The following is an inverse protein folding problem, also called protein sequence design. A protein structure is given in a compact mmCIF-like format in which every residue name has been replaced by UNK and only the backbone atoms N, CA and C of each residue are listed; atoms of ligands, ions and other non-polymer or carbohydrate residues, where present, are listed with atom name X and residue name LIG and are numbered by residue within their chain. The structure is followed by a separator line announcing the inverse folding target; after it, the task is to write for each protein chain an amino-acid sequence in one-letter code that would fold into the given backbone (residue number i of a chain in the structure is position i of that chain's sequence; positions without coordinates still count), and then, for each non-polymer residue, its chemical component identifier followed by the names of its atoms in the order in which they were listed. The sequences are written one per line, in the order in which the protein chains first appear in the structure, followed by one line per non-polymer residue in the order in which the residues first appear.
data_IF_707680950242
#
_entry.id   IF_707680950242
#
_cell.length_a   1.000
_cell.length_b   1.000
_cell.length_c   1.000
_cell.angle_alpha   90.00
_cell.angle_beta   90.00
_cell.angle_gamma   90.00
#
_symmetry.space_group_name_H-M   'P 1'
#
loop_
_entity.id
_entity.type
_entity.pdbx_description
1 polymer ?
#
# COMPACT_ATOMS: atom_id res chain seq x y z
N UNK A 1 -1.55 0.84 -13.13
CA UNK A 1 -2.19 1.15 -11.75
C UNK A 1 -3.88 1.67 -12.58
N UNK A 2 -5.03 1.35 -12.13
CA UNK A 2 -6.00 1.97 -12.35
C UNK A 2 -6.97 2.06 -10.74
N UNK A 3 -7.90 2.98 -11.04
CA UNK A 3 -8.58 3.64 -9.97
C UNK A 3 -9.98 3.19 -10.36
N UNK A 4 -10.41 2.99 -8.95
CA UNK A 4 -11.97 2.23 -8.73
C UNK A 4 -12.54 3.54 -7.81
N UNK A 5 -13.87 3.48 -8.53
CA UNK A 5 -14.98 4.06 -7.54
C UNK A 5 -15.86 3.60 -6.85
N UNK A 6 -16.13 3.31 -5.64
CA UNK A 6 -16.27 1.94 -5.23
C UNK A 6 -17.89 1.98 -5.09
N UNK A 7 -18.85 0.93 -4.89
CA UNK A 7 -19.86 0.99 -4.97
C UNK A 7 -20.32 0.90 -3.70
N UNK A 8 -21.56 1.41 -3.42
CA UNK A 8 -22.31 1.84 -2.23
C UNK A 8 -21.82 0.25 -0.78
N UNK A 9 -22.11 -1.13 -1.67
CA UNK A 9 -22.04 -1.96 -0.73
C UNK A 9 -20.61 -2.41 0.00
N UNK A 10 -19.71 -1.88 -0.74
CA UNK A 10 -18.26 -1.25 -0.28
C UNK A 10 -17.80 -0.07 -0.11
N UNK A 11 -18.88 0.40 0.30
CA UNK A 11 -18.30 2.20 1.26
C UNK A 11 -18.61 1.39 2.48
N UNK A 12 -18.76 0.38 3.22
CA UNK A 12 -18.84 0.38 4.94
C UNK A 12 -19.71 1.35 5.27
N UNK A 13 -19.72 1.06 7.28
CA UNK A 13 -20.35 1.98 7.93
C UNK A 13 -20.46 3.76 7.39
N UNK A 14 -18.53 3.96 7.62
CA UNK A 14 -18.23 5.09 7.65
C UNK A 14 -18.07 6.26 6.27
N UNK A 15 -18.05 5.24 5.10
CA UNK A 15 -17.30 5.85 3.68
C UNK A 15 -18.88 6.51 3.00
N UNK A 16 -18.79 8.48 3.13
CA UNK A 16 -19.61 8.43 2.03
C UNK A 16 -19.29 8.72 0.59
N UNK A 17 -18.09 8.84 0.41
CA UNK A 17 -17.29 8.14 -1.09
C UNK A 17 -15.74 7.47 -0.72
N UNK A 18 -15.95 6.49 -1.44
CA UNK A 18 -14.25 5.22 -1.17
C UNK A 18 -14.14 5.57 -2.28
N UNK A 19 -12.58 5.62 -2.75
CA UNK A 19 -11.61 5.60 -4.03
C UNK A 19 -10.84 4.17 -3.93
N UNK A 20 -10.61 3.19 -4.39
CA UNK A 20 -9.60 2.46 -4.33
C UNK A 20 -8.42 2.67 -5.31
N UNK A 21 -7.37 2.29 -5.16
CA UNK A 21 -6.16 2.01 -6.34
C UNK A 21 -5.84 0.79 -5.79
N UNK A 22 -6.28 0.01 -7.71
CA UNK A 22 -5.30 -1.08 -7.68
C UNK A 22 -3.94 -0.84 -8.48
N UNK A 23 -2.90 -2.17 -8.11
CA UNK A 23 -1.74 -2.53 -9.42
C UNK A 23 -2.27 -3.54 -9.62
N UNK A 24 -1.64 -3.94 -10.91
CA UNK A 24 -1.84 -5.48 -11.53
C UNK A 24 -0.30 -6.17 -10.91
N UNK A 25 -0.46 -7.16 -10.81
CA UNK A 25 0.11 -8.64 -10.29
C UNK A 25 0.17 -9.73 -11.10
N UNK A 26 1.72 -9.36 -11.75
CA UNK A 26 1.98 -10.18 -13.04
C UNK A 26 1.87 -11.93 -12.51
N UNK A 27 2.46 -12.34 -11.21
CA UNK A 27 2.37 -12.81 -10.61
C UNK A 27 1.49 -14.22 -10.98
N UNK A 28 0.28 -13.43 -10.80
CA UNK A 28 -1.78 -13.50 -10.46
C UNK A 28 -2.05 -13.69 -11.09
N UNK A 29 -1.85 -12.40 -12.36
CA UNK A 29 -3.04 -12.08 -13.18
C UNK A 29 -4.15 -11.11 -12.99
N UNK A 30 -3.56 -11.02 -11.73
CA UNK A 30 -4.48 -10.25 -11.23
C UNK A 30 -4.41 -8.58 -10.58
N UNK A 31 -5.32 -8.26 -10.65
CA UNK A 31 -5.37 -6.42 -9.95
C UNK A 31 -5.66 -6.37 -8.26
N UNK A 32 -4.54 -5.93 -7.53
CA UNK A 32 -4.59 -5.73 -6.10
C UNK A 32 -4.72 -4.72 -5.53
N UNK A 33 -5.74 -4.37 -4.50
CA UNK A 33 -5.86 -3.26 -3.86
C UNK A 33 -4.00 -2.67 -3.47
N UNK A 34 -3.98 -1.61 -3.54
CA UNK A 34 -3.13 -1.11 -2.76
C UNK A 34 -2.88 -0.13 -1.93
N UNK A 35 -3.82 0.63 -2.21
CA UNK A 35 -4.32 1.84 -1.55
C UNK A 35 -6.15 1.62 -1.50
N UNK A 36 -6.90 2.70 -0.10
CA UNK A 36 -7.90 2.57 -0.18
C UNK A 36 -8.19 4.63 0.73
N UNK A 37 -8.88 5.67 -0.33
CA UNK A 37 -9.01 6.63 -0.17
C UNK A 37 -10.61 6.88 0.58
N UNK A 38 -10.87 7.44 1.65
CA UNK A 38 -12.18 7.82 1.98
C UNK A 38 -12.93 8.80 2.37
N UNK A 39 -13.93 9.83 2.10
CA UNK A 39 -14.21 10.57 2.85
C UNK A 39 -15.70 10.40 3.70
N UNK A 40 -15.05 10.47 4.88
CA UNK A 40 -16.30 10.12 6.27
C UNK A 40 -17.17 11.23 6.78
N UNK A 41 -17.12 12.47 6.35
CA UNK A 41 -17.58 13.47 6.46
C UNK A 41 -17.56 13.57 7.92
N UNK A 42 -18.69 13.89 8.30
CA UNK A 42 -19.06 14.06 10.21
C UNK A 42 -19.37 12.65 10.97
N UNK A 43 -19.19 11.65 9.96
CA UNK A 43 -19.45 10.36 10.68
C UNK A 43 -18.55 10.05 12.42
N UNK A 44 -17.32 10.18 11.55
CA UNK A 44 -16.12 9.57 12.49
C UNK A 44 -16.24 10.70 13.93
N UNK A 45 -16.14 12.05 13.56
CA UNK A 45 -16.10 13.31 14.25
C UNK A 45 -17.49 12.95 15.16
N UNK A 46 -18.55 13.23 14.81
CA UNK A 46 -19.90 12.85 15.69
C UNK A 46 -19.09 11.81 16.89
N UNK A 47 -18.78 10.92 16.48
CA UNK A 47 -19.05 9.75 17.23
C UNK A 47 -17.89 9.76 18.13
N UNK A 48 -16.10 10.65 18.09
CA UNK A 48 -15.17 10.94 18.70
C UNK A 48 -15.61 12.42 19.45
N UNK A 49 -16.43 12.99 19.07
CA UNK A 49 -16.87 14.37 19.71
C UNK A 49 -15.47 15.55 19.19
N UNK A 50 -15.18 15.40 17.84
CA UNK A 50 -13.99 16.06 16.98
C UNK A 50 -15.09 17.10 16.45
N UNK A 51 -14.58 18.11 17.17
CA UNK A 51 -15.32 19.67 16.52
C UNK A 51 -14.18 20.90 15.99
N UNK A 52 -14.29 21.25 15.59
CA UNK A 52 -13.70 22.99 15.43
C UNK A 52 -13.78 23.70 16.66
N UNK A 53 -13.38 25.09 16.55
CA UNK A 53 -13.32 25.97 18.36
C UNK A 53 -14.56 26.52 18.05
N UNK A 54 -15.25 26.61 16.92
CA UNK A 54 -16.63 27.21 16.67
C UNK A 54 -18.39 26.47 16.88
N UNK A 55 -17.60 25.21 17.41
CA UNK A 55 -18.51 24.30 17.79
C UNK A 55 -19.02 23.11 17.17
N UNK A 56 -18.35 23.27 15.29
CA UNK A 56 -19.18 22.38 14.67
C UNK A 56 -18.52 21.20 14.53
N UNK A 57 -19.19 19.98 13.76
CA UNK A 57 -18.22 19.11 13.77
C UNK A 57 -17.10 18.89 12.46
N UNK A 58 -15.92 18.67 12.54
CA UNK A 58 -15.33 18.62 11.15
C UNK A 58 -15.78 17.15 10.51
N UNK A 59 -15.05 17.23 9.21
CA UNK A 59 -15.19 16.57 8.62
C UNK A 59 -13.77 15.80 8.50
N UNK A 60 -13.79 14.46 8.05
CA UNK A 60 -13.01 13.52 8.12
C UNK A 60 -12.45 12.96 7.21
N UNK A 61 -10.90 13.01 6.52
CA UNK A 61 -10.95 12.35 4.93
C UNK A 61 -9.40 11.03 5.41
N UNK A 62 -9.63 9.96 5.13
CA UNK A 62 -8.40 8.93 5.52
C UNK A 62 -7.86 8.91 3.95
N UNK A 63 -6.47 8.41 4.12
CA UNK A 63 -5.70 7.58 2.89
C UNK A 63 -4.77 6.59 3.17
N UNK A 64 -4.74 5.70 2.59
CA UNK A 64 -3.42 4.73 2.65
C UNK A 64 -2.61 5.25 1.90
N UNK A 65 -1.36 5.93 2.47
CA UNK A 65 -0.14 6.45 1.74
C UNK A 65 0.76 4.93 1.07
N UNK A 66 0.95 4.17 1.97
CA UNK A 66 1.68 3.04 1.37
C UNK A 66 1.58 1.77 2.08
N UNK A 67 0.70 0.49 1.25
CA UNK A 67 0.59 -0.63 1.85
C UNK A 67 1.72 -1.27 1.68
N UNK A 68 2.16 -1.73 2.45
CA UNK A 68 3.78 -2.16 1.92
C UNK A 68 3.79 -3.58 1.58
N UNK A 69 3.05 -4.67 1.95
CA UNK A 69 3.07 -5.76 1.36
C UNK A 69 2.82 -6.34 -0.20
N UNK A 70 1.62 -5.59 -0.56
CA UNK A 70 1.20 -5.59 -1.94
C UNK A 70 2.27 -4.54 -2.94
N UNK A 71 2.10 -3.57 -2.23
CA UNK A 71 3.39 -2.37 -3.01
C UNK A 71 4.94 -3.61 -3.14
N UNK A 72 5.02 -3.79 -2.66
CA UNK A 72 6.63 -4.93 -2.48
C UNK A 72 5.83 -5.97 -3.93
N UNK A 73 4.75 -6.80 -3.91
CA UNK A 73 4.32 -7.64 -4.88
C UNK A 73 4.54 -6.96 -6.26
N UNK A 74 3.64 -6.08 -6.20
CA UNK A 74 3.43 -5.33 -7.82
C UNK A 74 5.09 -4.35 -8.12
N UNK A 75 5.60 -4.17 -6.74
CA UNK A 75 7.40 -3.66 -7.35
C UNK A 75 8.14 -4.59 -7.68
N UNK A 76 8.10 -5.86 -7.10
CA UNK A 76 9.44 -7.04 -7.43
C UNK A 76 8.81 -7.77 -8.57
N UNK A 77 7.64 -7.76 -9.19
CA UNK A 77 7.01 -8.30 -10.30
C UNK A 77 7.14 -8.23 -11.49
N UNK A 78 6.57 -6.95 -11.23
CA UNK A 78 6.81 -5.51 -12.61
C UNK A 78 8.18 -5.23 -12.79
N UNK A 79 9.52 -5.79 -11.97
CA UNK A 79 10.72 -4.91 -12.37
C UNK A 79 11.28 -5.97 -12.54
N UNK A 80 10.59 -7.45 -12.50
CA UNK A 80 11.80 -8.72 -13.11
C UNK A 80 12.63 -8.61 -14.35
N UNK A 81 13.64 -8.78 -14.47
CA UNK A 81 14.74 -8.91 -15.71
C UNK A 81 14.82 -10.73 -16.39
N UNK A 82 15.23 -10.62 -17.36
CA UNK A 82 14.96 -12.14 -17.98
C UNK A 82 16.22 -13.00 -17.16
N UNK A 83 17.40 -12.10 -16.92
CA UNK A 83 18.30 -13.45 -15.88
C UNK A 83 18.09 -13.21 -14.45
N UNK A 84 16.59 -13.12 -13.93
CA UNK A 84 16.05 -13.62 -12.81
C UNK A 84 16.65 -12.23 -11.70
N UNK A 85 17.26 -11.03 -12.01
CA UNK A 85 17.64 -9.79 -11.19
C UNK A 85 16.61 -9.19 -11.18
N UNK A 86 16.18 -8.04 -10.45
CA UNK A 86 15.09 -7.45 -10.01
C UNK A 86 15.61 -5.85 -10.26
N UNK A 87 15.28 -5.13 -11.09
CA UNK A 87 15.25 -3.58 -10.89
C UNK A 87 14.87 -3.15 -9.92
N UNK A 88 15.62 -1.71 -8.67
CA UNK A 88 14.36 -1.16 -8.04
C UNK A 88 14.59 0.18 -9.32
N UNK A 89 13.15 0.51 -8.83
CA UNK A 89 12.69 2.26 -9.00
C UNK A 89 13.67 3.26 -8.49
N UNK A 90 13.80 3.96 -9.79
CA UNK A 90 14.88 5.09 -9.27
C UNK A 90 14.69 5.53 -7.54
N UNK A 91 13.38 5.90 -7.90
CA UNK A 91 12.85 6.85 -6.50
C UNK A 91 13.64 5.97 -5.34
N UNK A 92 13.01 4.85 -5.07
CA UNK A 92 14.11 3.54 -3.75
C UNK A 92 15.28 3.29 -3.82
N UNK A 93 16.39 3.44 -4.96
CA UNK A 93 17.78 3.32 -4.79
C UNK A 93 18.56 4.05 -3.66
N UNK A 94 17.83 5.24 -3.34
CA UNK A 94 18.55 5.99 -2.13
C UNK A 94 18.07 5.11 -0.49
N UNK A 95 16.92 4.50 -0.48
CA UNK A 95 16.88 3.88 0.63
C UNK A 95 16.90 2.32 0.69
N UNK A 96 17.45 1.65 -0.53
CA UNK A 96 17.56 0.26 -0.52
C UNK A 96 18.94 0.39 -1.17
N UNK A 97 19.89 1.35 -1.22
CA UNK A 97 21.38 1.57 -1.62
C UNK A 97 21.59 0.29 -3.15
N UNK A 98 20.65 -0.36 -3.25
CA UNK A 98 20.98 -1.42 -4.60
C UNK A 98 20.31 -0.52 -5.76
N UNK A 99 21.14 -0.33 -6.86
CA UNK A 99 19.95 -0.31 -8.34
C UNK A 99 19.37 -1.52 -8.85
N UNK A 100 20.09 -2.83 -8.47
CA UNK A 100 19.29 -4.00 -8.77
C UNK A 100 19.19 -5.24 -7.50
N UNK A 101 18.48 -5.74 -7.18
CA UNK A 101 18.46 -7.42 -6.23
C UNK A 101 18.78 -8.39 -7.22
N UNK A 102 19.41 -9.55 -6.78
CA UNK A 102 19.94 -10.77 -7.10
C UNK A 102 20.20 -11.85 -5.89
N UNK A 103 19.85 -12.75 -6.66
CA UNK A 103 19.78 -14.11 -5.73
C UNK A 103 21.17 -14.14 -5.04
N UNK A 104 20.69 -13.77 -3.88
CA UNK A 104 22.59 -14.39 -3.10
C UNK A 104 22.95 -15.88 -3.18
N UNK A 105 23.61 -16.16 -3.55
CA UNK A 105 24.08 -17.52 -3.37
C UNK A 105 24.01 -18.32 -2.39
N UNK A 106 24.79 -17.15 -0.87
CA UNK A 106 24.97 -17.91 -0.10
C UNK A 106 23.88 -17.17 1.36
N UNK A 107 23.25 -18.15 1.96
CA UNK A 107 22.30 -17.81 3.03
C UNK A 107 23.81 -17.56 4.17
N UNK A 108 23.19 -16.47 5.02
CA UNK A 108 23.75 -16.25 6.15
C UNK A 108 23.77 -17.09 6.72
N UNK A 109 24.78 -17.71 7.00
CA UNK A 109 25.20 -18.58 8.19
C UNK A 109 25.70 -18.18 9.47
N UNK A 110 24.29 -18.52 10.34
CA UNK A 110 24.52 -18.09 11.82
C UNK A 110 25.52 -19.40 12.64
N UNK A 111 26.06 -19.14 13.16
CA UNK A 111 26.93 -19.85 14.12
C UNK A 111 26.64 -20.81 15.07
N UNK A 112 25.90 -21.73 15.10
CA UNK A 112 25.38 -22.66 16.32
C UNK A 112 26.28 -22.86 17.34
N UNK A 113 26.22 -22.44 18.53
CA UNK A 113 26.81 -22.80 19.65
C UNK A 113 26.21 -24.22 20.37
N UNK A 114 27.14 -24.99 20.14
CA UNK A 114 26.50 -26.27 21.06
C UNK A 114 27.14 -25.96 22.43
N UNK A 115 25.89 -26.05 24.05
CA UNK A 115 25.95 -26.10 24.29
C UNK A 115 26.59 -27.47 24.78
#
# INVERSE_FOLDING_TARGET
MRILDMPECDLGAQAYRKFDVECYMPGKEYWGEISSASNCTDYQARRLGIKCDDGNFVHTINGTACAAPRLLIAILETNQNKDGTISIPNELVPYVRYETLRKSKVPKLIPYKMK
#
